data_IF_932723751391
#
_entry.id   IF_932723751391
#
_cell.length_a   1.000
_cell.length_b   1.000
_cell.length_c   1.000
_cell.angle_alpha   90.00
_cell.angle_beta   90.00
_cell.angle_gamma   90.00
#
_symmetry.space_group_name_H-M   'P 1'
#
loop_
_entity.id
_entity.type
_entity.pdbx_description
1 polymer ?
#
# COMPACT_ATOMS: atom_id res chain seq x y z
N UNK A 1 -0.45 -34.56 -15.14
CA UNK A 1 -0.79 -33.84 -13.88
C UNK A 1 -0.38 -32.47 -14.08
N UNK A 2 -0.61 -31.88 -14.12
CA UNK A 2 -0.21 -30.45 -14.48
C UNK A 2 -0.89 -29.63 -13.07
N UNK A 3 -0.21 -29.51 -11.96
CA UNK A 3 -0.08 -28.78 -10.97
C UNK A 3 -0.11 -27.44 -11.03
N UNK A 4 -0.94 -26.93 -11.23
CA UNK A 4 -1.54 -25.49 -11.26
C UNK A 4 -1.20 -24.91 -9.91
N UNK A 5 0.23 -24.57 -9.91
CA UNK A 5 0.96 -23.30 -8.39
C UNK A 5 -0.49 -22.10 -8.74
N UNK A 6 -1.11 -22.49 -7.58
CA UNK A 6 -1.55 -21.36 -7.40
C UNK A 6 -1.45 -20.03 -6.90
N UNK A 7 -1.15 -19.05 -8.02
CA UNK A 7 -1.02 -18.16 -8.39
C UNK A 7 -1.22 -16.94 -7.36
N UNK A 8 -2.47 -17.21 -6.65
CA UNK A 8 -3.26 -16.27 -5.89
C UNK A 8 -3.98 -17.56 -4.63
N UNK A 9 -2.36 -18.14 -3.83
CA UNK A 9 -3.23 -18.75 -2.64
C UNK A 9 -2.73 -17.47 -1.52
N UNK A 10 -3.83 -16.39 -1.37
CA UNK A 10 -4.27 -15.82 -0.41
C UNK A 10 -3.40 -16.10 0.74
N UNK A 11 -2.55 -15.97 1.37
CA UNK A 11 -2.59 -15.55 2.83
C UNK A 11 -3.22 -15.39 3.63
N UNK A 12 -4.46 -15.74 3.86
CA UNK A 12 -5.07 -15.71 4.75
C UNK A 12 -4.82 -16.33 6.19
N UNK A 13 -3.76 -15.60 6.34
CA UNK A 13 -3.40 -15.76 8.00
C UNK A 13 -4.04 -14.65 8.65
N UNK A 14 -5.53 -14.97 8.97
CA UNK A 14 -6.13 -14.39 10.27
C UNK A 14 -4.82 -14.59 11.20
N UNK A 15 -4.61 -13.22 11.63
CA UNK A 15 -3.90 -13.07 12.91
C UNK A 15 -2.33 -13.30 13.32
N UNK A 16 -1.54 -12.99 12.55
CA UNK A 16 -0.24 -12.24 13.10
C UNK A 16 0.15 -10.67 13.25
N UNK A 17 -1.09 -10.61 14.24
CA UNK A 17 -0.14 -9.16 14.83
C UNK A 17 1.07 -9.40 15.47
N UNK A 18 2.04 -9.55 14.75
CA UNK A 18 3.17 -9.65 15.31
C UNK A 18 3.28 -8.18 16.22
N UNK A 19 3.30 -8.44 17.54
CA UNK A 19 3.86 -8.00 18.86
C UNK A 19 5.20 -7.62 17.87
N UNK A 20 5.78 -6.28 17.55
CA UNK A 20 7.38 -6.32 17.60
C UNK A 20 7.90 -5.91 18.90
N UNK A 21 8.32 -7.03 18.98
CA UNK A 21 8.99 -7.19 20.73
C UNK A 21 10.70 -6.95 20.43
N UNK A 22 11.02 -6.91 19.36
CA UNK A 22 12.50 -6.63 19.26
C UNK A 22 12.52 -4.73 18.34
N UNK A 23 13.89 -3.71 19.27
CA UNK A 23 13.82 -2.44 18.30
C UNK A 23 14.30 -2.72 16.94
N UNK A 24 14.79 -4.38 16.54
CA UNK A 24 15.14 -4.53 15.39
C UNK A 24 13.97 -4.78 14.38
N UNK A 25 12.93 -5.38 15.06
CA UNK A 25 11.80 -5.99 14.00
C UNK A 25 10.95 -4.40 13.58
N UNK A 26 11.23 -3.38 14.70
CA UNK A 26 10.77 -2.23 14.11
C UNK A 26 11.59 -1.78 13.12
N UNK A 27 12.59 -1.81 12.44
CA UNK A 27 13.17 -1.21 11.25
C UNK A 27 12.80 -1.89 10.20
N UNK A 28 12.32 -3.01 9.89
CA UNK A 28 11.64 -3.49 8.86
C UNK A 28 10.30 -3.70 8.49
N UNK A 29 9.45 -2.31 8.48
CA UNK A 29 7.80 -2.53 8.76
C UNK A 29 7.63 -2.74 7.16
N UNK A 30 8.74 -2.20 6.13
CA UNK A 30 7.70 -2.99 4.95
C UNK A 30 8.24 -4.25 4.06
N UNK A 31 9.45 -4.67 4.83
CA UNK A 31 10.04 -5.56 4.00
C UNK A 31 9.46 -6.74 3.60
N UNK A 32 8.03 -7.29 3.93
CA UNK A 32 7.55 -8.35 3.27
C UNK A 32 6.67 -7.65 2.02
N UNK A 33 5.86 -6.73 2.37
CA UNK A 33 5.49 -6.03 1.00
C UNK A 33 6.44 -5.61 -0.53
N UNK A 34 7.50 -4.75 0.37
CA UNK A 34 7.98 -4.65 -0.67
C UNK A 34 9.19 -5.84 -1.62
N UNK A 35 9.23 -6.90 -0.68
CA UNK A 35 9.94 -8.15 -1.47
C UNK A 35 8.43 -9.16 -2.54
N UNK A 36 7.23 -8.65 -2.61
CA UNK A 36 6.08 -9.07 -3.01
C UNK A 36 6.13 -8.35 -3.96
N UNK A 37 6.04 -7.00 -3.75
CA UNK A 37 6.08 -5.32 -4.87
C UNK A 37 7.57 -5.78 -5.88
N UNK A 38 8.84 -6.22 -5.50
CA UNK A 38 9.74 -6.41 -6.18
C UNK A 38 9.80 -7.38 -7.36
N UNK A 39 9.34 -8.95 -6.89
CA UNK A 39 8.85 -9.77 -7.62
C UNK A 39 7.93 -9.84 -8.27
N UNK A 40 6.78 -8.05 -8.19
CA UNK A 40 5.80 -8.11 -9.32
C UNK A 40 5.97 -7.14 -10.26
N UNK A 41 7.54 -6.03 -9.96
CA UNK A 41 8.00 -5.89 -10.70
C UNK A 41 9.14 -6.35 -12.04
N UNK A 42 8.88 -7.37 -11.69
CA UNK A 42 10.08 -8.68 -12.44
C UNK A 42 11.43 -8.99 -11.62
N UNK A 43 11.61 -8.55 -10.30
CA UNK A 43 12.92 -8.68 -9.45
C UNK A 43 12.93 -10.37 -9.02
N UNK A 44 13.73 -10.92 -8.65
CA UNK A 44 13.56 -12.29 -8.02
C UNK A 44 12.76 -12.14 -6.88
N UNK A 45 12.57 -13.50 -6.70
CA UNK A 45 11.30 -13.94 -5.74
C UNK A 45 11.76 -14.22 -4.30
N UNK A 46 12.91 -13.72 -4.34
CA UNK A 46 13.83 -13.75 -2.78
C UNK A 46 15.14 -12.86 -3.56
N UNK A 47 14.79 -11.39 -3.47
CA UNK A 47 16.07 -10.21 -3.87
C UNK A 47 16.94 -10.08 -2.10
N UNK A 48 17.93 -9.45 -2.42
CA UNK A 48 18.96 -9.69 -1.08
C UNK A 48 18.49 -8.03 -0.68
N UNK A 49 18.94 -9.12 0.79
CA UNK A 49 18.23 -8.40 1.87
C UNK A 49 18.84 -6.92 1.82
N UNK A 50 20.15 -6.30 1.53
CA UNK A 50 20.61 -4.98 1.09
C UNK A 50 19.68 -3.99 0.28
N UNK A 51 19.59 -4.82 -1.01
CA UNK A 51 18.55 -3.78 -1.55
C UNK A 51 17.44 -3.61 -1.00
N UNK A 52 16.42 -4.76 -0.18
CA UNK A 52 14.83 -4.19 0.39
C UNK A 52 15.20 -3.38 1.55
N UNK A 53 16.14 -3.12 1.78
CA UNK A 53 16.75 -2.49 3.39
C UNK A 53 16.99 -0.97 2.49
N UNK A 54 17.78 -1.00 1.14
CA UNK A 54 17.65 0.52 0.42
C UNK A 54 16.55 0.99 0.39
N UNK A 55 15.99 -0.24 -0.35
CA UNK A 55 14.30 0.37 -0.76
C UNK A 55 13.52 1.39 0.07
N UNK A 56 13.46 0.45 1.09
CA UNK A 56 12.53 0.56 2.76
C UNK A 56 12.92 2.18 2.94
N UNK A 57 14.46 2.54 2.65
CA UNK A 57 14.85 3.62 3.29
C UNK A 57 14.73 4.53 2.12
N UNK A 58 14.22 4.61 0.78
CA UNK A 58 14.12 5.71 -0.01
C UNK A 58 12.53 6.03 -0.10
N UNK A 59 11.66 4.48 0.06
CA UNK A 59 9.96 4.87 0.44
C UNK A 59 10.16 5.49 1.48
N UNK A 60 10.63 5.44 2.62
CA UNK A 60 10.48 6.01 3.73
C UNK A 60 10.22 7.58 3.29
N UNK A 61 11.86 8.23 2.97
CA UNK A 61 12.30 9.61 2.69
C UNK A 61 11.19 9.65 1.78
N UNK A 62 11.07 9.44 0.76
CA UNK A 62 9.69 9.65 -0.48
C UNK A 62 7.89 10.23 0.22
N UNK A 63 8.18 9.15 1.29
CA UNK A 63 6.42 9.63 2.00
C UNK A 63 6.44 10.57 2.88
N UNK A 64 7.86 10.80 3.91
CA UNK A 64 8.18 11.98 4.34
C UNK A 64 8.16 13.32 3.46
N UNK A 65 8.76 13.43 2.65
CA UNK A 65 9.33 14.62 1.79
C UNK A 65 7.72 14.72 0.64
N UNK A 66 7.04 13.85 0.60
CA UNK A 66 5.56 14.04 0.08
C UNK A 66 4.50 14.74 0.82
N UNK A 67 4.26 13.85 2.04
CA UNK A 67 4.25 14.65 3.68
C UNK A 67 4.28 16.01 3.23
N UNK A 68 5.96 15.96 4.18
CA UNK A 68 6.28 17.70 4.42
C UNK A 68 5.77 18.78 2.57
N UNK A 69 5.60 18.41 1.78
CA UNK A 69 5.39 19.33 0.89
C UNK A 69 3.83 19.64 0.69
N UNK A 70 2.86 18.34 1.02
CA UNK A 70 1.68 18.57 1.50
C UNK A 70 1.06 19.41 2.84
N UNK A 71 1.77 19.37 3.45
CA UNK A 71 1.50 20.31 4.83
C UNK A 71 1.99 21.73 3.88
N UNK A 72 2.74 21.89 3.23
CA UNK A 72 2.95 23.43 2.89
C UNK A 72 2.21 24.29 1.39
N UNK A 73 1.26 22.99 0.96
CA UNK A 73 0.55 23.38 0.17
C UNK A 73 -1.19 23.56 0.96
N UNK A 74 -1.21 22.75 2.07
CA UNK A 74 -2.60 22.66 2.66
C UNK A 74 -2.48 23.64 4.10
N UNK A 75 -3.54 23.57 4.38
CA UNK A 75 -3.93 24.45 5.87
C UNK A 75 -2.53 23.85 6.78
N UNK A 76 -1.82 24.98 7.34
CA UNK A 76 -1.15 24.17 8.39
C UNK A 76 -1.54 24.08 9.62
N UNK A 77 -0.88 22.74 9.95
CA UNK A 77 -1.32 21.82 10.95
C UNK A 77 -2.42 21.20 10.86
N UNK A 78 -2.82 20.81 9.03
CA UNK A 78 -3.67 20.23 8.86
C UNK A 78 -3.14 19.16 7.61
N UNK A 79 -2.55 17.72 7.80
CA UNK A 79 -2.53 17.13 6.25
C UNK A 79 -3.87 17.01 5.55
N UNK A 80 -4.60 17.08 4.33
CA UNK A 80 -5.91 16.32 4.28
C UNK A 80 -5.42 15.28 2.95
N UNK A 81 -6.12 14.87 2.33
CA UNK A 81 -6.03 13.73 1.21
C UNK A 81 -5.85 14.55 -0.38
N UNK A 82 -6.57 15.29 0.00
CA UNK A 82 -6.88 16.25 -1.24
C UNK A 82 -6.08 17.18 -1.42
N UNK A 83 -4.86 17.37 -0.82
CA UNK A 83 -3.45 18.10 -0.36
C UNK A 83 -2.09 17.11 -1.65
N UNK A 84 -2.67 15.80 -1.05
CA UNK A 84 -1.11 14.93 -1.78
C UNK A 84 -2.05 14.57 -2.95
N UNK A 85 -3.23 14.52 -3.29
CA UNK A 85 -4.18 14.47 -4.58
C UNK A 85 -3.94 15.73 -5.29
N UNK A 86 -3.34 17.08 -4.90
CA UNK A 86 -3.29 18.07 -5.68
C UNK A 86 -1.73 17.93 -5.87
N UNK A 87 -0.67 17.62 -5.50
CA UNK A 87 0.80 17.27 -5.40
C UNK A 87 1.17 16.42 -6.94
N UNK A 88 -0.10 15.44 -6.98
CA UNK A 88 0.40 14.80 -7.79
C UNK A 88 -0.16 14.59 -8.98
N UNK A 89 -0.90 15.50 -9.23
CA UNK A 89 -1.59 15.92 -10.26
C UNK A 89 -0.83 16.29 -11.45
N UNK A 90 0.18 16.30 -11.93
CA UNK A 90 1.49 16.84 -12.95
C UNK A 90 1.22 15.37 -13.33
N UNK A 91 1.98 14.29 -12.80
CA UNK A 91 2.03 12.80 -13.28
C UNK A 91 0.17 12.43 -13.53
N UNK A 92 0.59 12.53 -14.72
CA UNK A 92 -0.93 11.74 -15.69
C UNK A 92 -1.40 9.88 -15.10
N UNK A 93 -0.44 9.85 -15.14
CA UNK A 93 -0.17 8.26 -15.05
C UNK A 93 -0.97 7.64 -13.31
N UNK A 94 0.11 8.43 -12.41
CA UNK A 94 -0.22 8.61 -10.75
C UNK A 94 -1.48 8.97 -10.70
N UNK A 95 -2.08 10.55 -11.37
CA UNK A 95 -3.68 10.53 -10.79
C UNK A 95 -4.21 9.71 -11.26
N UNK A 96 -4.69 9.55 -12.60
CA UNK A 96 -5.46 8.55 -13.57
C UNK A 96 -5.55 7.21 -12.43
N UNK A 97 -4.26 6.64 -11.91
CA UNK A 97 -4.62 5.24 -11.24
C UNK A 97 -5.42 5.74 -10.01
N UNK A 98 -4.97 6.92 -9.39
CA UNK A 98 -5.53 7.02 -8.05
C UNK A 98 -7.26 7.37 -8.03
N UNK A 99 -7.47 7.72 -8.84
CA UNK A 99 -8.71 8.02 -9.57
C UNK A 99 -9.31 7.13 -9.70
N UNK A 100 -9.12 6.04 -10.35
CA UNK A 100 -9.52 3.91 -10.42
C UNK A 100 -9.81 3.68 -9.59
N UNK A 101 -8.33 3.57 -8.49
CA UNK A 101 -8.32 3.08 -7.13
C UNK A 101 -9.92 3.42 -6.28
N UNK A 102 -10.05 4.61 -6.10
CA UNK A 102 -10.73 5.44 -5.49
C UNK A 102 -12.62 4.96 -5.73
N UNK A 103 -12.50 5.35 -6.64
CA UNK A 103 -14.03 4.76 -7.83
C UNK A 103 -13.93 3.59 -7.47
N UNK A 104 -12.99 2.57 -7.91
CA UNK A 104 -13.62 1.09 -7.24
C UNK A 104 -13.61 1.12 -5.94
N UNK A 105 -13.05 1.54 -4.76
CA UNK A 105 -13.28 1.28 -3.15
C UNK A 105 -14.36 2.10 -3.18
N UNK A 106 -15.22 3.07 -3.41
CA UNK A 106 -16.38 3.98 -3.51
C UNK A 106 -17.55 2.48 -3.70
N UNK A 107 -17.02 1.65 -4.94
CA UNK A 107 -18.08 0.38 -5.95
C UNK A 107 -18.39 -0.65 -4.90
N UNK A 108 -17.02 -0.91 -3.91
CA UNK A 108 -16.51 -1.52 -3.49
C UNK A 108 -17.57 -1.48 -1.91
N UNK A 109 -17.55 -0.49 -1.64
CA UNK A 109 -18.55 -0.11 -0.19
C UNK A 109 -19.36 -0.30 -0.80
N UNK A 110 -20.32 0.50 -1.57
CA UNK A 110 -21.31 0.41 -2.10
C UNK A 110 -22.27 -0.94 -2.18
N UNK A 111 -21.59 -1.92 -2.82
CA UNK A 111 -21.77 -3.31 -2.87
C UNK A 111 -21.99 -4.01 -1.98
N UNK A 112 -20.63 -3.71 -0.72
CA UNK A 112 -21.07 -4.55 0.67
C UNK A 112 -21.91 -3.82 1.53
N UNK A 113 -22.62 -2.44 1.49
CA UNK A 113 -23.35 -2.20 2.37
C UNK A 113 -25.02 -2.45 1.86
N UNK A 114 -24.96 -3.18 0.41
CA UNK A 114 -26.09 -4.02 -0.21
C UNK A 114 -26.36 -5.21 0.35
N UNK A 115 -25.42 -6.10 0.56
CA UNK A 115 -25.31 -7.25 1.16
C UNK A 115 -25.55 -6.91 2.79
N UNK A 116 -25.32 -6.33 3.15
CA UNK A 116 -25.50 -5.87 5.16
C UNK A 116 -26.77 -5.51 5.41
N UNK A 117 -27.52 -4.91 4.30
CA UNK A 117 -29.02 -4.17 4.45
C UNK A 117 -30.00 -5.40 3.89
N UNK A 118 -29.63 -6.80 3.38
CA UNK A 118 -30.23 -7.84 3.50
C UNK A 118 -29.73 -8.82 4.60
N UNK A 119 -30.59 -8.56 5.34
CA UNK A 119 -30.25 -9.45 6.77
C UNK A 119 -31.74 -10.63 6.67
N UNK A 120 -31.22 -11.66 6.55
CA UNK A 120 -31.96 -12.66 6.54
C UNK A 120 -33.08 -13.24 7.42
N UNK A 121 -34.53 -13.20 7.00
CA UNK A 121 -35.85 -13.02 7.54
C UNK A 121 -35.56 -14.72 8.30
#
# INVERSE_FOLDING_TARGET
>A
MDEEEDLFATSDGEDEKEKLTSPEDKKHLLRRELRNMMYGFGDDKVPYDKTLEVLEAITLNYIKELCELAMKVGKPDKLALEDIHYLIRRDVKKFARVKDLLSMSEELKKARKQFDDVKPI
#
